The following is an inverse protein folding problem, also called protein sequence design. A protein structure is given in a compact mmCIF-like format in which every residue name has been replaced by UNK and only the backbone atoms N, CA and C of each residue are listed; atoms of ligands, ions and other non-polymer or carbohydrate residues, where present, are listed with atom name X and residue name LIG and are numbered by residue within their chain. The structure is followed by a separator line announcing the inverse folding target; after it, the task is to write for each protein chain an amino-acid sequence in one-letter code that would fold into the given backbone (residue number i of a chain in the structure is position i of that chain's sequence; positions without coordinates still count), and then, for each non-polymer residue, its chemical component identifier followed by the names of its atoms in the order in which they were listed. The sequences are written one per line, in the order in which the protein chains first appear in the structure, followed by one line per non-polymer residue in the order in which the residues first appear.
data_IF_892519672996
#
_entry.id   IF_892519672996
#
_cell.length_a   1.000
_cell.length_b   1.000
_cell.length_c   1.000
_cell.angle_alpha   90.00
_cell.angle_beta   90.00
_cell.angle_gamma   90.00
#
_symmetry.space_group_name_H-M   'P 1'
#
loop_
_entity.id
_entity.type
_entity.pdbx_description
1 polymer ?
#
# COMPACT_ATOMS: atom_id res chain seq x y z
N UNK A 1 -13.85 -37.94 -25.78
CA UNK A 1 -12.34 -38.37 -25.33
C UNK A 1 -12.31 -37.19 -24.66
N UNK A 2 -12.03 -37.83 -23.07
CA UNK A 2 -11.57 -36.85 -22.13
C UNK A 2 -10.07 -36.65 -22.32
N UNK A 3 -10.01 -35.84 -21.93
CA UNK A 3 -8.09 -35.27 -21.30
C UNK A 3 -8.04 -34.64 -20.29
N UNK A 4 -7.70 -35.22 -19.12
CA UNK A 4 -7.45 -34.58 -17.72
C UNK A 4 -6.14 -33.54 -17.35
N UNK A 5 -6.99 -32.87 -16.62
CA UNK A 5 -5.90 -31.59 -16.07
C UNK A 5 -4.85 -32.29 -15.03
N UNK A 6 -3.60 -32.17 -15.41
CA UNK A 6 -3.06 -32.84 -14.64
C UNK A 6 -2.30 -32.02 -13.32
N UNK A 7 -2.44 -31.66 -12.21
CA UNK A 7 -2.45 -30.78 -10.82
C UNK A 7 -1.11 -31.32 -10.59
N UNK A 8 -0.17 -30.23 -10.96
CA UNK A 8 1.34 -30.74 -10.48
C UNK A 8 1.18 -29.93 -9.30
N UNK A 9 1.89 -30.80 -8.16
CA UNK A 9 1.68 -31.20 -6.78
C UNK A 9 2.84 -30.16 -6.53
N UNK A 10 2.90 -29.49 -5.05
CA UNK A 10 3.59 -28.92 -4.05
C UNK A 10 5.26 -29.75 -4.29
N UNK A 11 6.02 -28.92 -4.13
CA UNK A 11 7.40 -28.87 -3.59
C UNK A 11 7.42 -27.33 -2.62
N UNK A 12 7.53 -27.72 -1.55
CA UNK A 12 7.27 -27.19 -0.67
C UNK A 12 8.76 -27.52 0.28
N UNK A 13 9.99 -26.44 0.00
CA UNK A 13 11.26 -26.78 0.85
C UNK A 13 11.26 -26.63 2.04
N UNK A 14 11.16 -27.39 2.55
CA UNK A 14 11.40 -27.56 4.31
C UNK A 14 12.92 -27.55 4.50
N UNK A 15 13.00 -25.92 5.24
CA UNK A 15 14.18 -25.75 5.59
C UNK A 15 14.41 -26.40 6.91
N UNK A 16 15.67 -27.02 7.16
CA UNK A 16 15.50 -27.61 8.92
C UNK A 16 16.38 -26.50 9.34
N UNK A 17 16.56 -26.25 10.79
CA UNK A 17 17.46 -25.22 11.20
C UNK A 17 18.40 -25.95 11.81
N UNK A 18 19.76 -25.41 11.08
CA UNK A 18 20.86 -25.76 11.59
C UNK A 18 21.48 -25.67 13.40
N UNK A 19 21.36 -27.29 14.13
CA UNK A 19 21.76 -27.47 15.26
C UNK A 19 23.46 -26.81 15.56
N UNK A 20 23.74 -25.54 16.55
CA UNK A 20 25.06 -24.75 16.73
C UNK A 20 25.31 -25.44 17.77
N UNK A 21 26.26 -26.44 17.79
CA UNK A 21 27.32 -27.26 18.88
C UNK A 21 27.83 -25.61 19.86
N UNK A 22 27.46 -26.22 20.46
CA UNK A 22 28.48 -24.81 21.66
C UNK A 22 29.21 -25.99 22.33
N UNK A 23 30.48 -25.97 22.03
CA UNK A 23 31.80 -26.67 23.01
C UNK A 23 32.16 -26.10 24.14
N UNK A 24 32.04 -26.83 24.96
CA UNK A 24 32.47 -26.51 26.72
C UNK A 24 34.02 -26.45 26.78
N UNK A 25 34.78 -25.72 26.85
CA UNK A 25 36.13 -25.42 27.32
C UNK A 25 36.16 -25.19 28.72
N UNK A 26 36.50 -26.34 29.94
CA UNK A 26 36.81 -25.43 31.16
C UNK A 26 38.40 -25.53 31.14
N UNK A 27 38.53 -24.20 31.48
CA UNK A 27 40.13 -24.23 31.94
C UNK A 27 40.36 -23.32 33.09
N UNK A 28 40.74 -24.37 34.13
CA UNK A 28 40.85 -23.76 35.86
C UNK A 28 41.82 -22.90 35.43
N UNK A 29 41.74 -22.26 37.52
CA UNK A 29 42.28 -21.65 37.76
C UNK A 29 43.75 -21.24 37.90
N UNK A 30 44.48 -20.25 36.93
CA UNK A 30 46.07 -20.15 37.42
C UNK A 30 45.82 -18.46 38.20
N UNK A 31 46.60 -18.77 39.70
CA UNK A 31 46.28 -17.60 40.27
C UNK A 31 47.56 -16.71 40.06
N UNK A 32 48.01 -15.55 40.31
CA UNK A 32 48.50 -14.80 39.95
C UNK A 32 48.09 -12.82 40.62
N UNK A 33 48.79 -13.14 41.97
CA UNK A 33 48.59 -11.57 42.59
C UNK A 33 49.36 -10.98 41.80
N UNK A 34 48.45 -9.61 41.09
CA UNK A 34 49.01 -8.46 41.01
C UNK A 34 48.69 -7.20 41.37
N UNK A 35 49.32 -6.93 42.55
CA UNK A 35 48.62 -5.37 43.03
C UNK A 35 49.00 -4.22 42.26
N UNK A 36 47.99 -4.26 42.05
CA UNK A 36 47.31 -2.51 40.79
C UNK A 36 46.65 -1.58 41.91
N UNK A 37 47.79 -0.56 42.41
CA UNK A 37 46.94 0.14 42.92
C UNK A 37 45.69 1.28 42.53
N UNK A 38 45.10 1.69 43.03
CA UNK A 38 43.74 2.71 42.32
C UNK A 38 44.25 3.67 41.97
N UNK A 39 43.87 3.64 40.60
CA UNK A 39 43.99 4.76 39.15
C UNK A 39 42.75 4.87 39.59
N UNK A 40 42.44 5.90 39.79
CA UNK A 40 40.88 6.61 39.74
C UNK A 40 41.43 7.52 38.72
N UNK A 41 40.94 6.53 37.18
CA UNK A 41 40.94 8.06 36.07
C UNK A 41 39.88 7.91 36.32
N UNK A 42 39.57 9.32 36.11
CA UNK A 42 38.34 10.67 36.02
C UNK A 42 38.35 10.19 34.51
N UNK A 43 37.33 9.25 33.77
CA UNK A 43 36.60 9.15 33.16
C UNK A 43 35.75 11.05 32.71
N UNK A 44 35.93 11.34 31.94
CA UNK A 44 35.04 12.68 31.86
C UNK A 44 33.45 11.80 31.60
N UNK A 45 32.89 12.39 32.46
CA UNK A 45 31.52 12.45 31.96
C UNK A 45 30.51 12.76 30.84
N UNK A 46 31.61 12.97 30.10
CA UNK A 46 31.49 14.14 29.09
C UNK A 46 30.40 12.99 27.96
N UNK A 47 30.57 11.58 28.08
CA UNK A 47 30.63 10.98 26.83
C UNK A 47 29.04 9.94 27.06
N UNK A 48 27.99 10.29 28.07
CA UNK A 48 27.21 9.77 28.21
C UNK A 48 25.79 10.82 28.13
N UNK A 49 26.17 11.79 26.80
CA UNK A 49 25.13 12.56 26.27
C UNK A 49 25.15 12.70 24.68
N UNK A 50 25.90 11.52 24.41
CA UNK A 50 25.25 11.34 22.60
C UNK A 50 23.80 10.59 22.84
N UNK A 51 23.11 11.54 23.34
CA UNK A 51 21.35 11.68 22.81
C UNK A 51 21.82 11.53 20.99
N UNK A 52 21.16 10.10 20.50
CA UNK A 52 21.01 10.19 19.29
C UNK A 52 19.84 10.91 19.05
N UNK A 53 20.60 12.12 17.93
CA UNK A 53 19.67 12.88 17.29
C UNK A 53 19.64 11.58 16.00
N UNK A 54 18.30 11.22 16.14
CA UNK A 54 17.74 10.60 15.05
C UNK A 54 17.74 11.57 13.87
N UNK A 55 19.04 10.97 12.61
CA UNK A 55 19.29 11.83 12.14
C UNK A 55 18.55 12.94 11.51
N UNK A 56 18.55 13.86 11.01
CA UNK A 56 17.50 14.53 10.35
C UNK A 56 17.91 13.92 8.97
N UNK A 57 16.42 13.51 8.07
CA UNK A 57 16.45 13.02 6.89
C UNK A 57 16.73 14.34 6.42
N UNK A 58 17.45 14.07 5.52
CA UNK A 58 17.83 14.79 4.10
C UNK A 58 16.68 14.85 3.08
N UNK A 59 16.19 16.05 2.91
CA UNK A 59 14.71 16.03 1.89
C UNK A 59 15.07 15.43 0.55
N UNK A 60 16.95 15.87 -0.16
CA UNK A 60 17.26 15.81 -0.86
C UNK A 60 17.71 14.19 -1.48
N UNK A 61 17.21 13.42 -0.07
CA UNK A 61 18.09 12.25 -0.32
C UNK A 61 16.58 11.49 -0.01
N UNK A 62 15.47 11.71 1.02
CA UNK A 62 14.48 11.15 1.30
C UNK A 62 13.28 12.24 1.78
N UNK A 63 12.10 12.19 0.34
CA UNK A 63 11.12 12.90 0.82
C UNK A 63 10.14 12.27 2.04
N UNK A 64 9.43 12.80 2.98
CA UNK A 64 8.39 12.24 3.66
C UNK A 64 7.65 12.89 3.64
N UNK A 65 5.94 12.78 3.00
CA UNK A 65 4.54 13.25 3.12
C UNK A 65 3.71 12.24 4.31
N UNK A 66 3.86 13.46 5.57
CA UNK A 66 3.27 12.75 6.89
C UNK A 66 1.19 12.70 6.37
N UNK A 67 0.84 12.10 7.05
CA UNK A 67 -0.65 11.44 6.63
C UNK A 67 -1.52 13.10 6.77
N UNK A 68 -1.37 13.91 7.99
CA UNK A 68 -1.39 15.15 8.23
C UNK A 68 -1.39 16.25 7.08
N UNK A 69 -0.19 15.92 6.43
CA UNK A 69 0.68 17.05 5.32
C UNK A 69 -0.63 16.58 4.08
N UNK A 70 -1.31 15.27 3.76
CA UNK A 70 -2.16 14.83 2.41
C UNK A 70 -3.01 16.02 2.31
N UNK A 71 -2.81 16.22 1.01
CA UNK A 71 -4.22 17.13 0.14
C UNK A 71 -4.96 16.71 -0.45
N UNK A 72 -5.92 16.19 0.19
CA UNK A 72 -7.51 16.21 -0.49
C UNK A 72 -8.03 17.05 -1.14
N UNK A 73 -8.43 16.73 -2.68
CA UNK A 73 -9.50 17.61 -3.50
C UNK A 73 -10.65 16.53 -3.67
N UNK A 74 -11.94 17.24 -3.53
CA UNK A 74 -12.81 16.63 -4.01
C UNK A 74 -12.46 16.10 -5.86
N UNK A 75 -13.45 15.34 -6.10
CA UNK A 75 -13.18 15.36 -7.49
C UNK A 75 -14.34 16.46 -8.50
N UNK A 76 -13.36 17.08 -9.36
CA UNK A 76 -14.27 18.00 -10.20
C UNK A 76 -15.53 17.60 -10.93
N UNK A 77 -15.89 16.19 -11.12
CA UNK A 77 -16.65 16.00 -11.84
C UNK A 77 -17.58 14.75 -11.49
N UNK A 78 -17.66 14.73 -10.05
CA UNK A 78 -18.17 13.57 -9.31
C UNK A 78 -19.22 14.88 -8.61
N UNK A 79 -20.68 14.06 -7.96
CA UNK A 79 -21.03 14.70 -7.34
C UNK A 79 -20.73 14.99 -5.74
N UNK A 80 -20.84 16.03 -5.32
CA UNK A 80 -20.73 16.88 -4.13
C UNK A 80 -20.61 15.49 -2.57
N UNK A 81 -19.65 15.36 -1.99
CA UNK A 81 -19.06 14.34 -1.17
C UNK A 81 -18.80 12.67 -1.67
N UNK A 82 -18.77 12.77 -3.20
CA UNK A 82 -19.01 11.50 -3.63
C UNK A 82 -17.43 10.51 -3.14
N UNK A 83 -16.60 11.67 -3.20
CA UNK A 83 -15.38 10.74 -2.39
C UNK A 83 -13.66 12.27 -3.05
N UNK A 84 -12.51 11.85 -3.18
CA UNK A 84 -11.51 12.73 -2.60
C UNK A 84 -10.82 11.85 -3.61
N UNK A 85 -9.01 12.95 -3.91
CA UNK A 85 -8.60 12.48 -4.52
C UNK A 85 -7.02 13.44 -4.11
N UNK A 86 -5.91 12.88 -3.68
CA UNK A 86 -4.62 13.26 -3.51
C UNK A 86 -3.32 12.41 -4.45
N UNK A 87 -2.55 13.51 -4.89
CA UNK A 87 -1.52 13.32 -5.51
C UNK A 87 -0.58 12.76 -4.58
N UNK A 88 0.15 11.99 -4.67
CA UNK A 88 1.55 11.63 -3.91
C UNK A 88 2.57 11.42 -4.96
N UNK A 89 2.87 11.45 -5.85
CA UNK A 89 3.88 11.26 -6.69
C UNK A 89 2.99 11.17 -8.10
N UNK A 90 3.85 12.18 -9.10
CA UNK A 90 3.91 12.41 -10.64
C UNK A 90 2.62 13.05 -11.14
N UNK A 91 2.25 12.67 -11.90
CA UNK A 91 0.96 13.50 -12.73
C UNK A 91 -0.12 12.53 -13.23
N UNK A 92 -1.73 12.98 -13.07
CA UNK A 92 -2.52 12.25 -14.04
C UNK A 92 -2.50 12.47 -15.21
N UNK A 93 -1.86 13.83 -15.55
CA UNK A 93 -2.06 14.40 -17.09
C UNK A 93 -0.71 14.32 -18.09
N UNK A 94 0.68 13.99 -17.26
CA UNK A 94 1.79 14.29 -17.90
C UNK A 94 2.41 12.74 -17.41
N UNK A 95 2.93 12.46 -19.16
CA UNK A 95 3.22 11.22 -19.19
C UNK A 95 4.79 10.80 -17.97
N UNK A 96 4.38 9.54 -17.50
CA UNK A 96 5.48 8.73 -16.52
C UNK A 96 4.82 8.15 -15.45
N UNK A 97 5.25 7.56 -14.92
CA UNK A 97 4.34 7.08 -13.53
C UNK A 97 3.69 7.88 -12.54
N UNK A 98 2.71 7.22 -11.71
CA UNK A 98 1.65 8.05 -11.03
C UNK A 98 1.73 7.04 -9.55
N UNK A 99 1.32 7.94 -8.24
CA UNK A 99 0.79 7.06 -7.26
C UNK A 99 -0.16 8.30 -6.93
N UNK A 100 -1.27 7.85 -6.37
CA UNK A 100 -2.34 8.83 -5.94
C UNK A 100 -3.19 7.73 -5.13
N UNK A 101 -4.07 8.74 -3.92
CA UNK A 101 -4.51 8.36 -3.10
C UNK A 101 -6.12 8.86 -3.49
N UNK A 102 -7.08 7.50 -3.68
CA UNK A 102 -8.47 7.72 -3.73
C UNK A 102 -9.37 7.34 -2.43
N UNK A 103 -10.02 8.38 -2.11
CA UNK A 103 -11.26 8.23 -1.26
C UNK A 103 -12.62 7.83 -1.59
N UNK A 104 -12.90 6.90 -1.48
CA UNK A 104 -14.05 6.97 -1.99
C UNK A 104 -15.75 6.66 -0.94
N UNK A 105 -16.28 7.83 -0.53
CA UNK A 105 -17.72 7.73 0.55
C UNK A 105 -18.62 6.96 -0.08
N UNK A 106 -19.00 6.26 1.32
CA UNK A 106 -20.38 5.49 1.28
C UNK A 106 -21.51 6.21 0.20
N UNK A 107 -22.36 5.05 -0.55
CA UNK A 107 -23.17 5.31 -1.36
C UNK A 107 -22.97 5.97 -2.61
N UNK A 108 -21.39 5.79 -3.12
CA UNK A 108 -21.08 6.47 -4.68
C UNK A 108 -20.27 5.31 -4.91
N UNK A 109 -20.43 4.93 -6.60
CA UNK A 109 -19.56 4.31 -7.51
C UNK A 109 -19.03 4.87 -8.78
N UNK A 110 -18.17 4.46 -9.26
CA UNK A 110 -18.27 4.87 -10.73
C UNK A 110 -19.18 3.97 -11.67
N UNK A 111 -19.19 4.69 -12.68
CA UNK A 111 -20.09 4.12 -13.65
C UNK A 111 -18.87 3.30 -14.58
N UNK A 112 -19.40 1.84 -15.11
CA UNK A 112 -18.48 1.07 -16.08
C UNK A 112 -17.57 1.94 -17.01
N UNK A 113 -16.98 1.78 -16.64
CA UNK A 113 -15.54 2.38 -17.60
C UNK A 113 -13.78 1.75 -17.84
N UNK A 114 -13.44 2.09 -18.58
CA UNK A 114 -11.81 1.69 -18.63
C UNK A 114 -11.25 2.38 -18.56
N UNK A 115 -9.49 2.07 -18.44
CA UNK A 115 -8.17 2.94 -18.90
C UNK A 115 -7.30 2.20 -19.93
N UNK A 116 -6.96 3.26 -20.45
CA UNK A 116 -5.83 3.03 -21.60
C UNK A 116 -4.67 2.11 -21.16
N UNK A 117 -4.56 2.28 -19.76
CA UNK A 117 -3.23 1.54 -19.19
C UNK A 117 -3.84 0.35 -18.14
N UNK A 118 -3.02 -0.65 -17.76
CA UNK A 118 -2.93 -1.26 -16.48
C UNK A 118 -3.01 -0.08 -15.13
N UNK A 119 -4.11 -0.32 -14.20
CA UNK A 119 -4.01 0.24 -12.76
C UNK A 119 -3.57 -0.85 -11.83
N UNK A 120 -2.79 -0.33 -10.90
CA UNK A 120 -2.56 -1.23 -9.75
C UNK A 120 -3.31 -1.05 -8.48
N UNK A 121 -4.16 -1.42 -7.59
CA UNK A 121 -4.22 -1.01 -6.09
C UNK A 121 -4.46 -1.47 -5.55
N UNK A 122 -4.09 -1.05 -4.34
CA UNK A 122 -4.23 -0.88 -3.07
C UNK A 122 -5.06 -0.83 -1.64
N UNK A 123 -5.91 -1.52 -1.38
CA UNK A 123 -6.94 -0.97 -0.23
C UNK A 123 -6.19 -0.76 1.05
N UNK A 124 -6.13 0.27 1.57
CA UNK A 124 -5.18 1.14 2.38
C UNK A 124 -6.48 0.85 3.67
N UNK A 125 -7.94 1.42 3.40
CA UNK A 125 -8.87 1.44 4.53
C UNK A 125 -9.85 1.10 4.20
N UNK A 126 -10.97 0.54 5.16
CA UNK A 126 -12.25 0.53 4.62
C UNK A 126 -12.72 -0.90 4.02
N UNK A 127 -13.79 -0.75 2.95
CA UNK A 127 -14.00 -2.04 1.87
C UNK A 127 -14.50 -0.81 0.64
N UNK A 128 -13.44 -1.69 -0.33
CA UNK A 128 -13.83 -1.03 -1.50
C UNK A 128 -15.27 -2.03 -2.21
N UNK A 129 -16.05 -2.02 -2.86
CA UNK A 129 -16.81 -3.18 -3.93
C UNK A 129 -16.36 -2.83 -5.00
N UNK A 130 -15.78 -3.83 -5.93
CA UNK A 130 -15.15 -3.89 -7.02
C UNK A 130 -15.88 -4.61 -8.34
N UNK A 131 -15.59 -4.57 -9.27
CA UNK A 131 -16.69 -5.30 -10.56
C UNK A 131 -15.94 -4.85 -11.58
N UNK A 132 -16.28 -6.38 -12.88
CA UNK A 132 -15.93 -6.18 -13.93
C UNK A 132 -17.12 -6.22 -14.99
N UNK A 133 -16.50 -5.39 -16.26
CA UNK A 133 -18.12 -5.89 -17.14
C UNK A 133 -18.94 -3.99 -17.60
N UNK A 134 -19.62 -4.08 -18.66
CA UNK A 134 -19.78 -2.95 -19.31
C UNK A 134 -21.46 -2.83 -18.19
N UNK A 135 -22.02 -3.81 -18.15
CA UNK A 135 -23.45 -3.66 -17.27
C UNK A 135 -22.99 -3.57 -15.88
N UNK A 136 -23.74 -2.39 -15.06
CA UNK A 136 -23.64 -1.65 -14.33
C UNK A 136 -24.68 -2.70 -13.23
N UNK A 137 -24.42 -3.44 -12.44
CA UNK A 137 -24.87 -4.11 -11.10
C UNK A 137 -24.15 -4.16 -9.81
N UNK A 138 -24.66 -3.26 -9.32
CA UNK A 138 -23.71 -2.96 -7.96
C UNK A 138 -24.13 -3.88 -6.71
N UNK A 139 -25.22 -5.05 -6.68
CA UNK A 139 -25.70 -5.83 -6.37
C UNK A 139 -24.53 -7.30 -6.22
N UNK A 140 -23.76 -7.61 -7.48
CA UNK A 140 -22.82 -8.13 -7.47
C UNK A 140 -21.67 -7.37 -7.22
N UNK A 141 -21.09 -6.54 -6.78
CA UNK A 141 -19.70 -6.03 -6.59
C UNK A 141 -19.15 -6.69 -5.55
N UNK A 142 -18.05 -6.89 -5.79
CA UNK A 142 -17.25 -7.75 -4.85
C UNK A 142 -16.62 -7.06 -4.03
N UNK A 143 -16.85 -7.08 -2.24
CA UNK A 143 -16.56 -6.56 -1.28
C UNK A 143 -14.72 -6.67 -1.14
N UNK A 144 -13.67 -5.91 -1.18
CA UNK A 144 -12.50 -6.29 -1.11
C UNK A 144 -11.82 -4.95 -0.01
N UNK A 145 -11.51 -5.90 0.98
CA UNK A 145 -11.05 -5.62 2.50
C UNK A 145 -9.41 -4.70 2.45
N UNK A 146 -9.26 -3.93 3.53
CA UNK A 146 -8.37 -3.37 3.38
C UNK A 146 -7.00 -4.10 3.34
N UNK A 147 -5.41 -4.00 3.12
CA UNK A 147 -4.44 -4.90 2.57
C UNK A 147 -4.41 -5.73 1.08
N UNK A 148 -5.51 -5.36 0.96
CA UNK A 148 -6.05 -6.65 -0.56
C UNK A 148 -5.53 -5.81 -1.72
N UNK A 149 -4.79 -6.27 -2.62
CA UNK A 149 -4.46 -5.76 -4.56
C UNK A 149 -6.07 -6.03 -4.74
N UNK A 150 -5.72 -5.23 -5.87
CA UNK A 150 -6.50 -5.50 -7.40
C UNK A 150 -5.87 -4.78 -8.15
N UNK A 151 -5.64 -5.60 -9.23
CA UNK A 151 -5.54 -5.13 -10.55
C UNK A 151 -6.55 -5.03 -12.32
N UNK A 152 -6.69 -3.79 -12.11
CA UNK A 152 -7.17 -3.71 -13.38
C UNK A 152 -6.66 -3.32 -14.83
N UNK A 153 -6.89 -4.56 -15.61
CA UNK A 153 -6.50 -4.46 -16.91
C UNK A 153 -6.65 -3.58 -18.19
N UNK A 154 -6.02 -3.09 -18.23
CA UNK A 154 -6.23 -1.73 -19.73
C UNK A 154 -7.16 -2.41 -20.22
N UNK A 155 -8.06 -1.61 -21.07
CA UNK A 155 -9.02 -1.27 -21.89
C UNK A 155 -10.21 -2.82 -21.65
N UNK A 156 -10.41 -3.32 -20.12
CA UNK A 156 -11.34 -3.97 -19.92
C UNK A 156 -12.34 -3.28 -19.00
N UNK A 157 -13.39 -3.17 -19.02
CA UNK A 157 -14.79 -2.35 -18.68
C UNK A 157 -14.56 -2.77 -17.21
N UNK A 158 -15.21 -1.59 -16.19
CA UNK A 158 -15.34 -2.02 -14.75
C UNK A 158 -15.58 -0.93 -13.91
N UNK A 159 -16.24 -0.83 -13.15
CA UNK A 159 -16.99 -0.24 -12.04
C UNK A 159 -16.47 -0.76 -10.83
N UNK A 160 -16.64 0.52 -9.55
CA UNK A 160 -16.35 0.18 -8.18
C UNK A 160 -16.92 1.90 -7.55
N UNK A 161 -16.59 1.63 -5.75
CA UNK A 161 -16.73 2.43 -5.10
C UNK A 161 -17.46 2.05 -4.17
N UNK A 162 -18.03 2.64 -3.05
CA UNK A 162 -18.34 2.15 -2.12
C UNK A 162 -20.22 2.13 -1.69
N UNK A 163 -20.69 1.02 -1.33
CA UNK A 163 -22.15 0.64 -0.96
C UNK A 163 -22.63 1.28 -0.23
N UNK A 164 -23.96 1.96 -0.46
CA UNK A 164 -25.11 2.66 1.02
C UNK A 164 -24.79 2.03 1.81
N UNK A 165 -24.45 2.10 3.10
CA UNK A 165 -24.85 1.58 4.18
C UNK A 165 -23.37 1.05 5.09
N UNK A 166 -21.81 1.02 3.99
CA UNK A 166 -20.86 0.78 4.48
C UNK A 166 -20.82 2.10 5.61
N UNK A 167 -19.94 1.42 6.84
CA UNK A 167 -19.63 2.40 8.05
C UNK A 167 -18.26 3.43 8.09
N UNK A 168 -17.28 3.66 6.85
CA UNK A 168 -16.37 4.33 6.38
C UNK A 168 -16.17 4.21 5.01
N UNK A 169 -15.39 5.37 4.52
CA UNK A 169 -14.70 5.45 2.98
C UNK A 169 -13.81 4.30 3.16
N UNK A 170 -13.79 4.11 1.73
CA UNK A 170 -12.74 3.30 1.39
C UNK A 170 -11.74 3.91 1.19
N UNK A 171 -10.30 3.69 1.23
CA UNK A 171 -9.43 4.61 0.96
C UNK A 171 -7.91 3.48 0.27
N UNK A 172 -7.83 4.07 -1.03
CA UNK A 172 -7.22 3.29 -2.24
C UNK A 172 -6.08 3.84 -2.57
N UNK A 173 -4.63 3.14 -2.30
CA UNK A 173 -3.55 3.41 -3.05
C UNK A 173 -3.79 3.15 -4.70
N UNK A 174 -3.93 3.75 -5.60
CA UNK A 174 -3.58 4.02 -6.72
C UNK A 174 -1.96 4.10 -7.59
N UNK A 175 -1.62 2.56 -8.64
CA UNK A 175 -0.39 3.02 -9.14
C UNK A 175 -0.56 2.84 -11.11
N UNK A 176 -0.16 3.59 -11.53
CA UNK A 176 -0.23 3.24 -12.70
C UNK A 176 0.76 4.48 -13.96
N UNK A 177 0.50 4.46 -15.14
CA UNK A 177 1.32 5.22 -16.10
C UNK A 177 0.46 6.17 -16.63
N UNK A 178 0.76 7.15 -16.79
CA UNK A 178 0.31 8.27 -17.35
C UNK A 178 0.52 8.61 -18.72
N UNK A 179 -0.68 9.73 -19.53
CA UNK A 179 -1.46 10.29 -19.13
C UNK A 179 -3.02 9.11 -18.69
N UNK A 180 -3.52 9.32 -18.05
CA UNK A 180 -4.41 8.49 -17.27
C UNK A 180 -5.78 8.81 -18.49
N UNK A 181 -6.44 8.29 -19.26
CA UNK A 181 -7.71 8.36 -20.03
C UNK A 181 -8.68 7.94 -19.46
N UNK A 182 -9.88 8.44 -18.94
CA UNK A 182 -11.25 7.57 -18.61
C UNK A 182 -11.96 8.00 -19.50
N UNK A 183 -12.18 6.01 -19.74
CA UNK A 183 -13.19 6.23 -21.17
C UNK A 183 -14.48 5.20 -20.31
N UNK A 184 -16.00 6.28 -20.72
CA UNK A 184 -17.06 5.87 -20.16
C UNK A 184 -17.36 4.74 -21.20
N UNK A 185 -18.09 3.59 -20.77
CA UNK A 185 -18.71 2.59 -21.43
C UNK A 185 -20.10 3.29 -22.54
N UNK A 186 -21.01 4.13 -21.36
CA UNK A 186 -21.77 4.65 -21.92
C UNK A 186 -21.74 6.48 -21.61
N UNK A 187 -21.21 7.44 -22.80
CA UNK A 187 -20.53 8.41 -22.72
C UNK A 187 -21.72 9.02 -22.15
N UNK A 188 -23.69 9.02 -22.76
CA UNK A 188 -24.48 9.67 -22.69
C UNK A 188 -25.02 9.76 -21.19
N UNK A 189 -24.17 8.78 -20.65
CA UNK A 189 -24.57 8.51 -18.49
C UNK A 189 -23.73 9.23 -17.96
N UNK A 190 -24.02 10.00 -16.92
CA UNK A 190 -23.08 10.22 -15.50
C UNK A 190 -22.18 9.34 -15.50
N UNK A 191 -21.14 9.76 -15.17
CA UNK A 191 -19.39 8.67 -14.92
C UNK A 191 -20.14 8.32 -13.43
N UNK A 192 -20.70 8.46 -12.68
CA UNK A 192 -20.76 8.42 -11.22
C UNK A 192 -22.28 7.62 -10.78
N UNK A 193 -22.35 7.10 -9.75
CA UNK A 193 -23.89 6.36 -9.96
C UNK A 193 -23.90 6.55 -8.12
N UNK A 194 -25.16 6.74 -7.67
CA UNK A 194 -25.54 6.54 -5.86
C UNK A 194 -25.81 5.73 -5.75
N UNK A 195 -25.53 4.63 -5.03
CA UNK A 195 -26.37 3.15 -4.59
C UNK A 195 -26.54 3.32 -3.32
#
# INVERSE_FOLDING_TARGET
VSRGVEVLSDNVLKRTPASVCVADHAVGPARRDLLVGPFLAALPLALLHATARAGQIDPSETAITRSDAIKWNTWSDGPPHSGEVATLYGSLDTPGPYLVLMKWNPGYMSAPHSYATDRLSLVLSGTWWVNSGADFDPNNAIPVAAGSFVRRVARTPHYDGVKRGAKEPAVIALFGIAPVKFELVDPGKPAWRQV
#
